data_IF_828604592018
#
_entry.id   IF_828604592018
#
_cell.length_a   1.000
_cell.length_b   1.000
_cell.length_c   1.000
_cell.angle_alpha   90.00
_cell.angle_beta   90.00
_cell.angle_gamma   90.00
#
_symmetry.space_group_name_H-M   'P 1'
#
loop_
_entity.id
_entity.type
_entity.pdbx_description
1 polymer ?
#
# COMPACT_ATOMS: atom_id res chain seq x y z
N UNK A 1 -1.13 -16.11 -30.99
CA UNK A 1 -0.04 -16.58 -30.04
C UNK A 1 0.71 -17.78 -31.13
N UNK A 2 2.11 -17.85 -30.80
CA UNK A 2 2.98 -18.60 -31.65
C UNK A 2 3.27 -19.67 -30.00
N UNK A 3 2.94 -21.02 -30.56
CA UNK A 3 3.09 -22.19 -29.44
C UNK A 3 4.44 -22.50 -29.83
N UNK A 4 5.09 -21.75 -28.66
CA UNK A 4 6.86 -22.30 -28.47
C UNK A 4 7.18 -23.50 -28.39
N UNK A 5 7.88 -24.28 -29.19
CA UNK A 5 8.46 -25.09 -28.93
C UNK A 5 9.29 -25.35 -27.64
N UNK A 6 9.32 -26.85 -27.17
CA UNK A 6 10.02 -26.76 -25.47
C UNK A 6 11.56 -26.81 -25.82
N UNK A 7 11.74 -26.71 -26.72
CA UNK A 7 13.65 -26.51 -26.95
C UNK A 7 13.32 -25.05 -26.91
N UNK A 8 12.41 -23.74 -27.68
CA UNK A 8 12.83 -22.89 -27.55
C UNK A 8 12.24 -22.24 -26.35
N UNK A 9 11.29 -22.72 -25.49
CA UNK A 9 11.15 -22.20 -23.88
C UNK A 9 12.50 -22.53 -23.86
N UNK A 10 12.99 -23.67 -23.36
CA UNK A 10 14.39 -24.09 -22.60
C UNK A 10 15.58 -22.55 -23.34
N UNK A 11 15.81 -22.58 -24.69
CA UNK A 11 16.67 -21.71 -24.88
C UNK A 11 15.94 -20.40 -24.07
N UNK A 12 15.20 -19.46 -24.13
CA UNK A 12 15.21 -18.36 -23.94
C UNK A 12 14.57 -18.55 -21.88
N UNK A 13 14.57 -19.40 -21.78
CA UNK A 13 14.95 -19.80 -20.19
C UNK A 13 16.54 -19.37 -19.84
N UNK A 14 16.93 -19.85 -20.17
CA UNK A 14 18.44 -20.34 -20.37
C UNK A 14 19.02 -18.69 -20.55
N UNK A 15 18.87 -18.01 -21.46
CA UNK A 15 18.82 -16.80 -21.61
C UNK A 15 18.79 -15.61 -20.82
N UNK A 16 17.40 -15.76 -20.26
CA UNK A 16 16.59 -15.43 -19.06
C UNK A 16 17.96 -15.37 -17.44
N UNK A 17 18.36 -16.82 -17.35
CA UNK A 17 19.18 -16.95 -16.29
C UNK A 17 20.33 -16.41 -16.42
N UNK A 18 21.28 -16.32 -17.17
CA UNK A 18 22.29 -16.01 -17.42
C UNK A 18 22.50 -14.18 -17.49
N UNK A 19 21.43 -13.13 -17.43
CA UNK A 19 21.30 -11.92 -17.95
C UNK A 19 21.65 -11.75 -16.53
N UNK A 20 22.70 -10.95 -16.53
CA UNK A 20 23.25 -9.86 -15.23
C UNK A 20 22.24 -8.60 -14.37
N UNK A 21 20.89 -8.25 -15.53
CA UNK A 21 19.96 -7.71 -14.92
C UNK A 21 18.92 -8.75 -14.19
N UNK A 22 18.66 -10.01 -14.67
CA UNK A 22 17.94 -10.79 -13.62
C UNK A 22 18.51 -11.22 -12.32
N UNK A 23 20.03 -11.67 -12.05
CA UNK A 23 20.77 -11.86 -10.95
C UNK A 23 20.18 -10.12 -10.26
N UNK A 24 20.65 -9.08 -10.94
CA UNK A 24 20.35 -7.74 -9.94
C UNK A 24 19.12 -7.54 -9.32
N UNK A 25 18.01 -7.88 -10.49
CA UNK A 25 16.40 -7.87 -9.66
C UNK A 25 16.62 -8.59 -8.57
N UNK A 26 17.04 -9.31 -8.56
CA UNK A 26 16.47 -10.66 -7.33
C UNK A 26 17.92 -9.92 -6.25
N UNK A 27 18.54 -9.57 -5.94
CA UNK A 27 19.45 -8.70 -5.53
C UNK A 27 18.80 -7.49 -4.59
N UNK A 28 18.22 -6.52 -5.57
CA UNK A 28 17.37 -5.81 -5.38
C UNK A 28 16.33 -6.13 -4.54
N UNK A 29 15.54 -6.51 -4.78
CA UNK A 29 14.39 -7.64 -4.50
C UNK A 29 14.44 -8.03 -2.91
N UNK A 30 15.40 -8.54 -2.75
CA UNK A 30 16.12 -9.31 -1.13
C UNK A 30 16.79 -8.40 -0.56
N UNK A 31 17.17 -7.29 -0.66
CA UNK A 31 17.54 -6.05 0.01
C UNK A 31 16.80 -5.81 1.38
N UNK A 32 17.17 -6.33 2.78
CA UNK A 32 16.41 -5.95 3.53
C UNK A 32 16.26 -3.66 3.79
N UNK A 33 14.88 -3.21 3.79
CA UNK A 33 15.53 -2.16 4.35
C UNK A 33 15.02 -1.80 5.72
N UNK A 34 15.43 -0.90 6.74
CA UNK A 34 14.79 -0.81 8.13
C UNK A 34 14.00 0.09 8.32
N UNK A 35 13.55 0.95 7.08
CA UNK A 35 12.14 1.35 7.34
C UNK A 35 11.01 0.60 6.87
N UNK A 36 11.31 -0.21 6.16
CA UNK A 36 10.22 -1.38 5.44
C UNK A 36 10.07 -1.84 6.56
N UNK A 37 11.05 -2.66 7.54
CA UNK A 37 10.82 -3.44 8.61
C UNK A 37 10.12 -2.88 9.77
N UNK A 38 10.58 -1.78 10.15
CA UNK A 38 9.98 -0.71 11.43
C UNK A 38 8.53 -0.92 10.90
N UNK A 39 7.64 -0.78 9.53
CA UNK A 39 6.75 -0.48 8.98
C UNK A 39 6.48 0.98 9.18
N UNK A 40 7.73 2.04 9.05
CA UNK A 40 7.56 3.44 8.72
C UNK A 40 7.85 4.34 7.70
N UNK A 41 7.71 3.59 6.15
CA UNK A 41 8.43 4.11 5.14
C UNK A 41 7.63 4.85 4.94
N UNK A 42 6.16 5.66 5.09
CA UNK A 42 5.37 6.36 4.74
C UNK A 42 4.91 7.36 5.82
N UNK A 43 5.19 7.43 7.05
CA UNK A 43 5.09 8.13 8.16
C UNK A 43 6.01 9.86 8.31
N UNK A 44 5.74 10.74 7.75
CA UNK A 44 6.12 12.25 7.71
C UNK A 44 7.40 12.20 8.67
N UNK A 45 6.53 12.20 10.03
CA UNK A 45 7.09 12.45 11.26
C UNK A 45 8.77 11.64 11.32
N UNK A 46 8.89 11.00 10.20
CA UNK A 46 9.79 9.62 11.24
C UNK A 46 10.93 10.05 9.74
N UNK A 47 10.28 10.80 8.64
CA UNK A 47 11.41 11.50 7.40
C UNK A 47 12.09 13.05 8.15
N UNK A 48 10.88 13.29 8.60
CA UNK A 48 11.21 15.02 10.20
C UNK A 48 12.36 14.13 11.19
N UNK A 49 12.12 13.40 11.41
CA UNK A 49 13.32 12.71 12.56
C UNK A 49 14.75 12.36 11.41
N UNK A 50 14.28 11.78 10.44
CA UNK A 50 15.73 11.62 9.80
C UNK A 50 16.49 12.95 9.39
N UNK A 51 15.85 13.60 8.97
CA UNK A 51 16.26 14.64 8.19
C UNK A 51 17.02 15.59 9.35
N UNK A 52 16.44 15.72 11.01
CA UNK A 52 16.75 16.36 11.53
C UNK A 52 18.15 15.76 12.47
N UNK A 53 18.27 14.66 12.26
CA UNK A 53 19.33 13.72 12.80
C UNK A 53 20.50 14.05 11.61
N UNK A 54 20.29 14.12 10.44
CA UNK A 54 21.68 13.93 9.16
C UNK A 54 21.74 15.78 9.37
N UNK A 55 20.97 16.52 9.87
CA UNK A 55 21.75 18.19 9.72
C UNK A 55 22.35 18.84 10.75
N UNK A 56 22.60 17.65 11.35
CA UNK A 56 22.80 18.26 13.08
C UNK A 56 24.67 17.62 13.08
N UNK A 57 25.41 18.81 12.65
CA UNK A 57 26.66 18.38 12.77
C UNK A 57 27.36 18.17 13.56
N UNK A 58 26.35 17.92 15.04
CA UNK A 58 27.26 17.26 16.07
C UNK A 58 26.66 15.84 16.67
N UNK A 59 25.71 15.37 15.40
CA UNK A 59 25.36 14.24 15.23
C UNK A 59 26.37 12.99 15.55
N UNK A 60 25.59 11.40 15.97
CA UNK A 60 26.49 10.62 15.83
C UNK A 60 26.66 9.99 14.54
N UNK A 61 26.23 10.57 13.35
CA UNK A 61 26.44 9.83 11.86
C UNK A 61 28.07 10.27 11.65
N UNK A 62 29.08 11.45 12.35
CA UNK A 62 30.31 11.35 11.50
C UNK A 62 30.47 11.99 10.45
N UNK A 63 29.52 12.98 9.45
CA UNK A 63 29.79 13.20 8.75
C UNK A 63 29.71 15.06 8.48
N UNK A 64 29.66 15.18 10.27
CA UNK A 64 29.82 16.87 10.11
C UNK A 64 28.88 17.93 9.85
N UNK A 65 29.10 18.49 9.33
CA UNK A 65 28.24 20.30 8.75
C UNK A 65 28.17 19.73 7.34
N UNK A 66 28.42 19.09 6.20
CA UNK A 66 28.06 18.43 4.72
C UNK A 66 26.61 18.19 4.26
N UNK A 67 26.12 18.07 5.09
CA UNK A 67 24.66 17.84 4.50
C UNK A 67 23.88 19.23 4.92
N UNK A 68 24.15 19.71 6.06
CA UNK A 68 23.63 21.13 6.69
C UNK A 68 24.11 22.63 5.64
N UNK A 69 25.34 22.33 5.17
CA UNK A 69 25.65 23.23 4.74
C UNK A 69 25.17 23.15 3.00
N UNK A 70 25.12 22.26 2.65
CA UNK A 70 24.81 22.31 1.08
C UNK A 70 23.12 22.55 1.13
N UNK A 71 22.30 22.56 2.07
CA UNK A 71 20.88 22.79 2.61
C UNK A 71 20.89 24.40 2.68
N UNK A 72 21.90 24.71 3.48
CA UNK A 72 21.62 26.13 3.74
C UNK A 72 22.17 27.10 2.16
N UNK A 73 23.25 26.82 2.03
CA UNK A 73 23.34 27.50 0.35
C UNK A 73 22.60 27.07 -0.15
N UNK A 74 21.35 25.99 -0.74
CA UNK A 74 20.21 26.33 -1.37
C UNK A 74 19.27 27.32 -1.27
N UNK A 75 18.92 27.11 0.45
CA UNK A 75 17.94 28.17 1.04
C UNK A 75 18.30 29.78 0.87
N UNK A 76 19.59 29.94 0.80
CA UNK A 76 20.35 31.14 1.14
C UNK A 76 20.16 31.80 -0.36
N UNK A 77 20.57 31.26 -1.45
CA UNK A 77 19.95 31.89 -2.40
C UNK A 77 18.46 32.13 -3.27
N UNK A 78 17.89 31.84 -2.01
CA UNK A 78 16.42 32.54 -2.48
C UNK A 78 16.36 34.10 -2.07
N UNK A 79 15.91 34.66 -3.00
CA UNK A 79 15.42 36.23 -2.99
C UNK A 79 14.78 36.56 -1.51
N UNK A 80 13.96 35.18 -0.77
CA UNK A 80 12.39 35.25 0.53
C UNK A 80 13.46 35.61 1.25
N UNK A 81 14.71 34.59 1.42
CA UNK A 81 15.68 34.97 2.63
C UNK A 81 15.56 36.09 2.64
N UNK A 82 16.04 37.20 1.77
CA UNK A 82 16.36 38.55 2.70
C UNK A 82 14.62 39.81 2.53
N UNK A 83 13.70 39.03 2.52
CA UNK A 83 12.71 40.01 2.76
C UNK A 83 12.88 41.13 3.31
N UNK A 84 12.21 42.53 2.89
CA UNK A 84 12.12 43.67 3.73
C UNK A 84 11.21 43.95 4.70
N UNK A 85 10.29 43.04 5.33
CA UNK A 85 9.63 42.90 6.26
C UNK A 85 10.72 42.40 7.57
N UNK A 86 11.76 41.52 7.13
CA UNK A 86 13.22 41.70 8.01
C UNK A 86 13.84 42.17 7.93
N UNK A 87 14.36 43.19 7.36
CA UNK A 87 15.46 44.15 6.77
C UNK A 87 16.11 44.69 8.39
N UNK A 88 15.84 44.54 9.09
CA UNK A 88 16.06 44.64 10.65
C UNK A 88 17.44 43.91 11.40
N UNK A 89 17.66 42.77 10.39
CA UNK A 89 18.37 41.69 10.12
C UNK A 89 19.44 41.62 9.16
N UNK A 90 20.24 41.17 9.58
CA UNK A 90 21.68 40.87 8.62
C UNK A 90 21.52 40.28 7.15
N UNK A 91 21.69 40.62 6.21
CA UNK A 91 21.83 40.20 4.65
C UNK A 91 22.23 38.49 4.89
N UNK A 92 21.82 38.00 4.31
CA UNK A 92 22.46 36.59 3.85
C UNK A 92 23.12 36.05 2.10
N UNK A 93 23.57 36.01 2.76
CA UNK A 93 24.14 35.33 1.16
C UNK A 93 24.65 33.69 1.49
N UNK A 94 25.29 33.60 -0.01
CA UNK A 94 26.08 32.42 0.36
C UNK A 94 27.52 32.16 1.15
N UNK A 95 28.17 33.64 1.15
CA UNK A 95 29.18 33.36 2.33
C UNK A 95 28.74 33.57 3.76
N UNK A 96 27.60 34.01 3.78
CA UNK A 96 26.97 34.20 5.10
C UNK A 96 26.63 32.61 5.48
N UNK A 97 26.73 31.69 4.66
CA UNK A 97 27.02 30.01 5.28
C UNK A 97 27.65 30.06 6.14
N UNK A 98 29.03 30.05 5.93
CA UNK A 98 30.18 29.71 6.68
C UNK A 98 30.21 30.20 8.30
N UNK A 99 29.36 31.80 8.34
CA UNK A 99 29.25 32.46 9.68
C UNK A 99 27.96 31.33 10.49
N UNK A 100 27.06 31.12 9.39
CA UNK A 100 26.13 30.67 10.35
C UNK A 100 26.46 28.92 11.10
N UNK A 101 27.59 28.40 10.30
CA UNK A 101 28.37 26.82 10.48
C UNK A 101 29.05 27.20 11.49
N UNK A 102 29.34 28.61 12.20
CA UNK A 102 30.59 28.68 13.53
C UNK A 102 29.71 28.69 14.58
N UNK A 103 28.19 30.06 14.33
CA UNK A 103 27.38 29.84 15.51
C UNK A 103 26.74 28.57 16.44
N UNK A 104 26.31 28.43 17.77
CA UNK A 104 25.76 27.61 18.13
C UNK A 104 24.63 26.88 17.91
N UNK A 105 24.23 25.76 17.38
CA UNK A 105 23.01 24.93 16.97
C UNK A 105 22.45 24.23 17.36
N UNK A 106 21.03 24.37 17.30
CA UNK A 106 19.94 23.48 17.94
C UNK A 106 19.20 23.20 17.27
N UNK A 107 18.56 21.87 17.07
CA UNK A 107 17.81 21.32 16.31
C UNK A 107 16.69 20.68 16.89
N UNK A 108 15.67 21.34 16.91
CA UNK A 108 14.80 20.72 17.34
C UNK A 108 13.56 20.26 16.51
N UNK A 109 12.68 18.84 17.04
CA UNK A 109 11.96 18.38 16.17
C UNK A 109 10.52 18.87 16.92
N UNK A 110 9.68 19.01 16.48
CA UNK A 110 7.88 18.80 16.65
C UNK A 110 7.72 20.48 17.87
N UNK A 111 8.61 21.02 17.61
CA UNK A 111 8.66 22.36 18.60
C UNK A 111 7.74 23.67 18.40
N UNK A 112 6.33 23.69 18.77
CA UNK A 112 5.46 24.59 18.90
C UNK A 112 4.76 23.59 17.01
N UNK A 113 4.69 22.54 17.07
CA UNK A 113 4.04 21.60 16.42
C UNK A 113 4.45 21.63 14.94
N UNK A 114 5.87 22.44 14.55
CA UNK A 114 6.98 22.79 13.46
C UNK A 114 7.79 21.21 13.24
N UNK A 115 7.65 20.53 11.89
CA UNK A 115 8.04 19.93 11.88
C UNK A 115 10.05 19.44 12.13
N UNK A 116 10.46 20.17 11.95
CA UNK A 116 11.65 20.77 12.00
C UNK A 116 12.08 22.48 12.10
N UNK A 117 12.77 22.44 12.96
CA UNK A 117 13.12 23.86 13.96
C UNK A 117 14.76 23.63 14.08
N UNK A 118 15.70 24.65 13.09
CA UNK A 118 16.57 24.50 13.23
C UNK A 118 17.00 26.23 13.90
N UNK A 119 18.10 26.21 15.01
CA UNK A 119 17.67 27.72 15.80
C UNK A 119 19.54 27.36 15.65
N UNK A 120 19.92 28.83 14.80
CA UNK A 120 21.48 29.32 15.19
C UNK A 120 21.28 30.27 16.07
N UNK A 121 22.17 31.71 16.52
CA UNK A 121 22.25 32.17 17.62
C UNK A 121 22.20 33.68 16.89
N UNK A 122 22.12 33.74 15.13
CA UNK A 122 21.21 34.77 14.84
C UNK A 122 19.95 34.27 13.64
N UNK A 123 19.96 33.40 13.40
CA UNK A 123 18.89 33.03 12.36
C UNK A 123 18.06 31.76 12.69
N UNK A 124 16.97 31.50 12.68
CA UNK A 124 16.11 30.51 12.69
C UNK A 124 15.28 29.72 11.34
N UNK A 125 15.64 28.81 11.00
CA UNK A 125 14.98 28.14 10.19
C UNK A 125 13.94 26.78 10.27
N UNK A 126 12.90 27.22 9.73
CA UNK A 126 11.58 26.69 9.45
C UNK A 126 10.97 25.58 8.58
N UNK A 127 11.18 24.35 8.91
CA UNK A 127 10.72 23.35 7.97
C UNK A 127 9.83 22.76 8.14
N UNK A 128 9.05 22.73 7.14
CA UNK A 128 7.17 22.03 6.90
C UNK A 128 7.70 20.97 6.03
N UNK A 129 7.32 19.78 6.10
CA UNK A 129 7.64 18.89 5.49
C UNK A 129 6.40 17.63 5.34
N UNK A 130 6.42 18.00 4.14
CA UNK A 130 4.70 17.31 3.40
C UNK A 130 5.41 16.23 2.05
N UNK A 131 5.12 14.79 2.31
CA UNK A 131 5.23 13.86 1.55
C UNK A 131 4.08 13.54 0.86
N UNK A 132 2.79 12.89 1.97
CA UNK A 132 1.72 12.63 1.53
C UNK A 132 0.33 13.05 1.73
N UNK A 133 0.75 14.08 2.73
CA UNK A 133 -0.40 15.00 3.20
C UNK A 133 -0.35 16.64 2.34
N UNK A 134 -1.41 17.50 1.73
CA UNK A 134 -0.97 18.27 1.64
C UNK A 134 -1.04 19.32 2.51
N UNK A 135 -1.25 20.90 2.10
CA UNK A 135 -0.78 22.03 3.25
C UNK A 135 -2.07 21.88 3.99
N UNK A 136 -2.22 21.72 5.60
CA UNK A 136 -3.23 22.45 6.10
C UNK A 136 -3.74 23.96 6.41
N UNK A 137 -4.97 23.57 6.93
CA UNK A 137 -5.27 25.15 6.58
C UNK A 137 -5.04 26.48 7.32
N UNK A 138 -4.25 27.09 7.21
CA UNK A 138 -3.59 28.16 7.50
C UNK A 138 -2.34 27.69 8.34
N UNK A 139 -1.66 26.77 8.35
CA UNK A 139 -0.98 25.81 9.11
C UNK A 139 0.48 26.84 8.70
N UNK A 140 0.83 26.86 7.45
CA UNK A 140 2.26 28.09 7.14
C UNK A 140 2.01 29.23 7.72
N UNK A 141 0.63 30.14 7.60
CA UNK A 141 0.65 31.37 8.52
C UNK A 141 0.86 31.33 9.77
N UNK A 142 0.35 30.17 10.50
CA UNK A 142 0.65 30.11 11.89
C UNK A 142 2.00 29.71 12.37
N UNK A 143 2.80 29.01 11.93
CA UNK A 143 4.12 28.90 11.76
C UNK A 143 5.28 30.08 11.53
N UNK A 144 4.67 31.27 10.64
CA UNK A 144 4.99 32.32 10.64
C UNK A 144 5.06 33.07 11.96
N UNK A 145 3.72 33.06 12.35
CA UNK A 145 3.24 34.12 13.53
C UNK A 145 3.94 33.55 14.78
N UNK A 146 3.72 31.99 14.79
CA UNK A 146 4.58 31.74 16.16
C UNK A 146 6.09 31.91 16.41
N UNK A 147 6.99 32.34 14.83
CA UNK A 147 8.42 32.09 14.52
C UNK A 147 8.36 33.40 15.14
N UNK A 148 7.57 35.02 14.90
CA UNK A 148 8.36 36.11 14.69
C UNK A 148 7.55 36.36 16.26
N UNK A 149 6.68 35.97 16.61
CA UNK A 149 6.58 36.44 17.84
C UNK A 149 7.56 35.95 19.26
N UNK A 150 7.92 34.70 18.88
CA UNK A 150 8.92 33.82 19.66
C UNK A 150 10.39 33.92 19.59
N UNK A 151 10.65 34.11 18.19
CA UNK A 151 12.47 34.45 18.19
C UNK A 151 12.95 35.56 17.41
N UNK A 152 11.67 37.15 17.99
CA UNK A 152 11.55 38.08 17.63
C UNK A 152 13.51 38.71 17.56
N UNK A 153 14.40 38.29 17.63
CA UNK A 153 15.73 38.18 17.75
C UNK A 153 16.83 37.59 16.73
N UNK A 154 15.84 36.45 16.17
CA UNK A 154 16.36 36.22 15.08
C UNK A 154 15.92 35.94 13.75
N UNK A 155 16.76 36.01 12.94
CA UNK A 155 16.92 36.35 11.13
C UNK A 155 15.31 34.60 10.74
N UNK A 156 14.51 34.92 10.72
CA UNK A 156 13.65 33.44 10.29
C UNK A 156 13.98 33.48 8.44
N UNK A 157 13.97 32.48 8.36
CA UNK A 157 13.81 31.53 7.09
C UNK A 157 13.25 30.46 7.42
N UNK A 158 11.62 30.89 6.17
CA UNK A 158 11.03 29.37 5.97
C UNK A 158 11.30 28.66 4.96
N UNK A 159 10.73 27.49 5.13
CA UNK A 159 11.20 26.13 3.93
C UNK A 159 9.65 25.10 3.81
N UNK A 160 9.33 25.42 2.50
CA UNK A 160 8.26 23.59 2.77
C UNK A 160 9.19 22.99 1.78
N UNK A 161 9.07 21.83 2.09
CA UNK A 161 10.02 20.78 2.00
C UNK A 161 8.54 19.29 1.87
N UNK A 162 8.90 19.62 0.15
CA UNK A 162 7.71 18.52 -0.27
C UNK A 162 8.45 17.44 -1.71
N UNK A 163 7.47 16.61 -2.15
CA UNK A 163 8.28 15.87 -3.04
C UNK A 163 8.54 15.92 -4.28
N UNK A 164 8.43 17.13 -4.86
CA UNK A 164 8.83 17.68 -5.86
C UNK A 164 9.15 19.38 -6.31
N UNK A 165 9.01 19.78 -5.00
CA UNK A 165 9.40 21.52 -4.33
C UNK A 165 7.85 21.87 -5.31
N UNK A 166 6.70 21.94 -4.50
CA UNK A 166 5.28 21.78 -4.59
C UNK A 166 4.87 23.64 -4.06
N UNK A 167 4.40 24.15 -4.74
CA UNK A 167 4.77 25.65 -3.94
C UNK A 167 3.11 25.80 -3.41
N UNK A 168 4.12 26.15 -2.09
CA UNK A 168 3.78 27.12 -0.65
C UNK A 168 1.82 27.99 -0.84
N UNK A 169 1.59 27.80 -0.38
CA UNK A 169 0.36 29.03 -0.04
C UNK A 169 0.82 30.33 0.16
N UNK A 170 1.82 30.69 1.18
CA UNK A 170 2.72 31.50 1.38
C UNK A 170 3.72 31.72 0.79
N UNK A 171 3.71 31.31 -0.12
CA UNK A 171 4.85 31.51 -1.82
C UNK A 171 6.06 32.82 -1.43
N UNK A 172 5.31 33.98 -1.23
CA UNK A 172 5.95 35.00 -0.68
C UNK A 172 7.03 34.75 0.61
N UNK A 173 6.92 34.04 1.11
CA UNK A 173 7.92 33.67 2.39
C UNK A 173 8.14 32.47 2.76
N UNK A 174 8.03 31.23 2.11
CA UNK A 174 8.48 29.72 2.01
C UNK A 174 9.26 29.48 0.94
N UNK A 175 10.66 28.93 0.84
CA UNK A 175 10.73 28.83 0.20
C UNK A 175 10.79 27.11 -0.13
N UNK A 176 10.73 27.08 -1.40
CA UNK A 176 10.02 25.31 -1.66
C UNK A 176 11.55 24.76 -1.91
N UNK A 177 11.64 23.34 -0.97
CA UNK A 177 12.76 22.83 -2.06
C UNK A 177 12.20 21.03 -1.58
N UNK A 178 13.04 20.32 -2.60
CA UNK A 178 12.18 19.31 -3.10
C UNK A 178 13.07 18.19 -2.53
N UNK A 179 12.41 16.87 -2.41
CA UNK A 179 13.15 16.01 -2.31
C UNK A 179 13.84 14.99 -3.04
N UNK A 180 13.30 14.96 -4.26
CA UNK A 180 13.94 14.62 -5.73
C UNK A 180 15.22 15.33 -5.86
N UNK A 181 15.09 16.66 -6.22
CA UNK A 181 15.93 17.52 -6.81
C UNK A 181 17.58 17.92 -5.84
N UNK A 182 16.80 18.06 -4.42
CA UNK A 182 17.70 18.53 -3.43
C UNK A 182 18.14 17.38 -2.25
N UNK A 183 16.91 16.68 -1.71
CA UNK A 183 17.69 15.80 -0.41
C UNK A 183 18.31 14.46 -1.27
N UNK A 184 17.81 13.99 -1.95
CA UNK A 184 18.14 13.03 -2.68
C UNK A 184 19.53 13.15 -3.02
N UNK A 185 19.88 14.16 -4.01
CA UNK A 185 21.15 14.85 -4.80
C UNK A 185 21.80 14.79 -3.63
N UNK A 186 21.72 15.63 -2.41
CA UNK A 186 22.97 15.67 -1.26
C UNK A 186 23.31 14.52 -0.61
N UNK A 187 22.00 13.13 -0.47
CA UNK A 187 22.54 11.88 0.13
C UNK A 187 23.31 11.41 -0.63
N UNK A 188 22.89 10.95 -2.12
CA UNK A 188 23.48 10.67 -3.16
C UNK A 188 25.13 10.65 -3.31
N UNK A 189 25.34 12.20 -3.29
CA UNK A 189 26.75 12.27 -3.16
C UNK A 189 27.31 12.78 -1.80
N UNK A 190 26.90 12.29 -0.74
CA UNK A 190 27.45 11.64 0.51
C UNK A 190 27.82 10.41 0.03
N UNK A 191 26.77 9.67 -0.15
CA UNK A 191 27.37 8.12 -0.15
C UNK A 191 28.51 8.24 -1.45
N UNK A 192 28.42 8.72 -2.54
CA UNK A 192 29.13 8.71 -3.71
C UNK A 192 30.55 9.20 -3.39
N UNK A 193 30.82 10.55 -2.66
CA UNK A 193 32.11 10.93 -2.26
C UNK A 193 32.93 11.09 -0.77
N UNK A 194 32.07 10.19 0.21
CA UNK A 194 32.04 10.34 1.42
C UNK A 194 32.06 9.30 1.95
N UNK A 195 31.52 7.93 1.51
CA UNK A 195 31.61 6.38 1.58
C UNK A 195 32.53 6.16 2.63
N UNK A 196 34.30 6.14 2.25
CA UNK A 196 35.20 5.60 2.79
C UNK A 196 35.29 6.13 4.05
N UNK A 197 34.74 7.45 4.88
CA UNK A 197 34.94 8.30 5.52
C UNK A 197 33.78 8.64 7.12
N UNK A 198 32.65 7.42 5.90
CA UNK A 198 31.23 7.18 6.81
C UNK A 198 31.53 5.89 7.54
N UNK A 199 31.18 5.96 9.08
CA UNK A 199 30.99 4.09 9.52
C UNK A 199 29.72 3.27 8.82
N UNK A 200 30.48 1.90 8.51
CA UNK A 200 29.44 1.23 7.43
C UNK A 200 27.87 1.40 7.92
N UNK A 201 28.25 1.08 9.48
CA UNK A 201 26.28 1.19 9.39
C UNK A 201 25.70 2.65 9.44
N UNK A 202 26.40 3.63 9.66
CA UNK A 202 25.70 5.10 9.14
C UNK A 202 25.46 4.76 8.24
N UNK A 203 26.51 4.78 7.05
CA UNK A 203 26.43 4.67 5.65
C UNK A 203 25.11 3.68 5.19
N UNK A 204 25.05 2.54 5.28
CA UNK A 204 23.64 1.32 5.45
C UNK A 204 22.11 2.53 5.95
N UNK A 205 22.40 3.02 7.52
CA UNK A 205 20.96 3.96 7.01
C UNK A 205 21.32 4.83 6.03
N UNK A 206 21.87 5.33 5.68
CA UNK A 206 21.68 6.50 4.49
C UNK A 206 21.33 5.70 2.97
N UNK A 207 21.80 4.64 3.04
CA UNK A 207 21.60 3.93 1.30
C UNK A 207 20.12 3.24 1.82
N UNK A 208 19.65 3.08 2.87
CA UNK A 208 18.14 2.80 3.23
C UNK A 208 17.18 3.61 3.37
N UNK A 209 17.68 5.10 3.62
CA UNK A 209 16.82 6.00 3.63
C UNK A 209 16.45 6.47 2.02
N UNK A 210 17.88 6.44 1.38
CA UNK A 210 17.75 6.76 -0.21
C UNK A 210 17.30 6.07 -0.61
N UNK A 211 17.15 4.48 -0.60
CA UNK A 211 16.42 3.41 -0.61
C UNK A 211 14.82 3.67 -0.76
N UNK A 212 14.48 4.09 0.06
CA UNK A 212 12.93 4.18 0.87
C UNK A 212 12.34 5.27 0.16
N UNK A 213 13.07 6.28 0.02
CA UNK A 213 12.37 7.67 -0.93
C UNK A 213 12.54 7.20 -2.30
N UNK A 214 13.26 6.72 -2.92
CA UNK A 214 13.00 6.24 -4.14
C UNK A 214 11.64 5.43 -4.21
N UNK A 215 11.71 4.45 -3.70
CA UNK A 215 10.71 3.34 -3.68
C UNK A 215 9.32 3.46 -3.49
N UNK A 216 9.45 4.20 -2.05
CA UNK A 216 8.08 4.32 -1.60
C UNK A 216 7.54 5.88 -1.91
N UNK A 217 8.43 6.64 -1.90
CA UNK A 217 7.96 7.80 -2.14
C UNK A 217 7.97 8.48 -3.23
N UNK A 218 9.06 8.63 -4.45
CA UNK A 218 9.36 9.23 -5.35
C UNK A 218 8.73 8.15 -6.39
N UNK A 219 8.27 6.68 -6.28
CA UNK A 219 7.59 5.71 -6.85
C UNK A 219 8.74 5.31 -7.92
N UNK A 220 9.86 5.41 -8.09
CA UNK A 220 11.17 5.09 -8.91
C UNK A 220 11.90 4.16 -8.60
N UNK A 221 11.03 2.91 -8.16
CA UNK A 221 11.77 1.92 -7.74
C UNK A 221 12.69 1.00 -8.57
N UNK A 222 13.96 1.33 -8.39
CA UNK A 222 15.15 0.56 -9.30
C UNK A 222 14.61 -0.65 -9.92
N UNK A 223 14.03 -1.41 -8.95
CA UNK A 223 13.73 -3.11 -9.18
C UNK A 223 12.56 -3.03 -10.35
N UNK A 224 12.03 -1.81 -10.38
CA UNK A 224 10.64 -1.53 -11.46
C UNK A 224 11.12 -1.44 -12.64
N UNK A 225 11.79 -0.44 -12.69
CA UNK A 225 13.38 -0.43 -14.15
C UNK A 225 13.25 -0.88 -14.31
N UNK A 226 14.12 -2.17 -14.17
CA UNK A 226 14.83 -3.38 -14.48
C UNK A 226 14.28 -4.44 -14.68
N UNK A 227 13.15 -4.59 -13.74
CA UNK A 227 12.03 -5.65 -14.61
C UNK A 227 11.75 -5.20 -15.52
N UNK A 228 11.01 -3.73 -15.96
CA UNK A 228 10.20 -3.33 -17.12
C UNK A 228 11.53 -3.60 -18.35
N UNK A 229 12.73 -3.60 -18.33
CA UNK A 229 13.72 -3.27 -18.83
C UNK A 229 13.76 -5.45 -19.40
N UNK A 230 13.93 -6.25 -18.46
CA UNK A 230 14.05 -7.60 -18.41
C UNK A 230 12.66 -8.05 -19.47
N UNK A 231 11.89 -7.48 -18.89
CA UNK A 231 10.34 -7.68 -19.63
C UNK A 231 10.63 -7.38 -21.44
N UNK A 232 10.98 -6.41 -21.39
CA UNK A 232 11.45 -6.38 -22.91
C UNK A 232 12.45 -6.82 -23.41
N UNK A 233 13.37 -7.33 -22.97
CA UNK A 233 14.46 -7.88 -23.33
C UNK A 233 13.92 -10.04 -24.00
N UNK A 234 13.09 -10.25 -22.74
CA UNK A 234 12.95 -11.59 -22.74
C UNK A 234 11.16 -11.62 -22.80
N UNK A 235 10.50 -10.81 -23.55
CA UNK A 235 9.25 -10.76 -23.97
C UNK A 235 8.68 -12.00 -24.58
N UNK A 236 9.10 -12.70 -25.04
CA UNK A 236 8.54 -13.85 -25.50
C UNK A 236 8.37 -14.93 -24.80
N UNK A 237 9.48 -15.18 -23.68
CA UNK A 237 9.42 -16.15 -22.48
C UNK A 237 8.15 -15.70 -21.65
N UNK A 238 8.01 -14.21 -21.75
CA UNK A 238 6.89 -13.96 -19.87
C UNK A 238 6.26 -13.45 -20.95
N UNK A 239 5.53 -13.38 -21.94
CA UNK A 239 4.17 -13.87 -22.62
C UNK A 239 3.92 -15.34 -22.93
N UNK A 240 4.52 -15.70 -22.98
CA UNK A 240 4.88 -17.25 -23.09
C UNK A 240 4.18 -17.81 -21.36
N UNK A 241 4.91 -17.22 -20.27
CA UNK A 241 4.76 -17.57 -19.14
C UNK A 241 3.44 -17.06 -18.38
N UNK A 242 3.00 -16.18 -18.95
CA UNK A 242 1.82 -15.67 -18.51
C UNK A 242 0.30 -15.84 -19.09
N UNK A 243 0.97 -16.51 -20.41
CA UNK A 243 -0.38 -16.95 -21.14
C UNK A 243 -1.02 -18.68 -20.95
N UNK A 244 0.43 -18.95 -20.15
CA UNK A 244 -0.02 -20.38 -19.59
C UNK A 244 -0.18 -20.76 -18.19
N UNK A 245 0.13 -19.21 -17.29
CA UNK A 245 -0.04 -19.55 -15.99
C UNK A 245 -1.58 -20.21 -15.82
N UNK A 246 -1.04 -21.10 -14.63
CA UNK A 246 -2.13 -21.82 -13.83
C UNK A 246 -3.55 -21.51 -13.92
N UNK A 247 -4.71 -20.63 -13.89
CA UNK A 247 -6.07 -20.29 -13.01
C UNK A 247 -6.31 -20.87 -11.90
N UNK A 248 -5.21 -20.33 -10.55
CA UNK A 248 -5.40 -21.08 -9.57
C UNK A 248 -7.35 -20.88 -8.89
N UNK A 249 -7.71 -19.77 -9.64
CA UNK A 249 -9.70 -19.98 -9.36
C UNK A 249 -10.29 -20.93 -9.79
N UNK A 250 -9.97 -21.67 -11.16
CA UNK A 250 -10.71 -22.28 -11.72
C UNK A 250 -9.82 -23.92 -10.65
N UNK A 251 -8.66 -24.33 -10.47
CA UNK A 251 -8.32 -25.26 -9.59
C UNK A 251 -9.25 -25.44 -8.29
N UNK A 252 -9.33 -24.32 -7.58
CA UNK A 252 -9.77 -24.14 -6.30
C UNK A 252 -11.28 -24.61 -6.52
N UNK A 253 -11.95 -24.09 -7.04
CA UNK A 253 -13.31 -23.91 -7.86
C UNK A 253 -13.45 -25.33 -8.05
N UNK A 254 -13.05 -26.25 -8.75
CA UNK A 254 -12.96 -27.53 -9.08
C UNK A 254 -13.06 -28.44 -8.31
N UNK A 255 -12.07 -28.50 -7.62
CA UNK A 255 -12.00 -29.30 -6.13
C UNK A 255 -13.24 -29.26 -5.19
N UNK A 256 -13.11 -27.37 -4.81
CA UNK A 256 -14.46 -27.31 -4.02
C UNK A 256 -15.55 -27.65 -4.38
N UNK A 257 -16.29 -27.17 -5.76
CA UNK A 257 -17.30 -28.02 -6.70
C UNK A 257 -17.40 -29.94 -6.31
N UNK A 258 -16.10 -30.18 -6.49
CA UNK A 258 -16.08 -32.07 -6.53
C UNK A 258 -16.34 -32.32 -4.73
N UNK A 259 -15.72 -31.31 -3.89
CA UNK A 259 -16.20 -31.75 -2.10
C UNK A 259 -17.69 -31.44 -1.76
N UNK A 260 -18.13 -30.18 -2.40
CA UNK A 260 -19.45 -30.22 -1.79
C UNK A 260 -20.46 -30.87 -2.62
N UNK A 261 -20.46 -31.90 -4.10
CA UNK A 261 -20.99 -32.65 -4.34
C UNK A 261 -20.66 -34.06 -3.88
N UNK A 262 -20.08 -34.40 -3.38
CA UNK A 262 -19.37 -35.67 -2.60
C UNK A 262 -20.26 -35.09 -1.10
N UNK A 263 -20.42 -34.36 -0.87
CA UNK A 263 -21.26 -33.83 0.89
C UNK A 263 -22.66 -33.24 0.52
N UNK A 264 -23.14 -34.14 -0.62
CA UNK A 264 -24.40 -33.76 -1.01
C UNK A 264 -24.96 -32.52 -0.90
N UNK A 265 -24.26 -31.65 -1.16
CA UNK A 265 -24.78 -30.51 -1.77
C UNK A 265 -25.22 -30.42 -3.26
N UNK A 266 -25.57 -29.59 -4.10
CA UNK A 266 -26.33 -29.68 -5.44
C UNK A 266 -26.12 -28.22 -6.09
N UNK A 267 -24.65 -28.29 -6.98
CA UNK A 267 -24.62 -27.02 -7.42
C UNK A 267 -25.52 -26.00 -7.75
N UNK A 268 -25.18 -24.97 -7.46
CA UNK A 268 -26.44 -23.72 -8.44
C UNK A 268 -25.88 -23.31 -9.66
N UNK A 269 -26.30 -22.12 -10.03
CA UNK A 269 -25.86 -21.32 -11.27
C UNK A 269 -24.88 -21.00 -10.87
N UNK A 270 -23.57 -21.48 -12.25
CA UNK A 270 -22.41 -21.59 -12.42
C UNK A 270 -21.85 -20.25 -12.49
N UNK A 271 -20.34 -19.93 -11.88
CA UNK A 271 -20.07 -18.29 -12.33
C UNK A 271 -18.34 -18.33 -12.08
N UNK A 272 -17.40 -17.85 -12.69
CA UNK A 272 -16.28 -18.23 -12.52
C UNK A 272 -15.19 -18.00 -11.34
N UNK A 273 -16.19 -17.08 -10.12
CA UNK A 273 -15.28 -16.86 -9.41
C UNK A 273 -16.37 -17.21 -7.91
N UNK A 274 -16.91 -18.09 -8.19
CA UNK A 274 -18.17 -18.62 -6.76
C UNK A 274 -18.50 -20.19 -7.67
N UNK A 275 -18.41 -20.31 -6.27
CA UNK A 275 -18.73 -21.94 -6.00
C UNK A 275 -20.35 -21.71 -5.13
N UNK A 276 -21.33 -21.91 -5.94
CA UNK A 276 -23.09 -21.69 -5.57
C UNK A 276 -23.52 -23.16 -5.26
N UNK A 277 -24.41 -23.32 -4.30
CA UNK A 277 -24.91 -24.31 -4.19
C UNK A 277 -25.60 -24.55 -3.15
N UNK A 278 -26.73 -25.90 -2.78
CA UNK A 278 -28.16 -25.70 -1.91
C UNK A 278 -28.11 -27.31 -1.27
N UNK A 279 -28.13 -27.17 -0.05
CA UNK A 279 -28.56 -28.53 0.35
C UNK A 279 -29.24 -29.65 -0.61
N UNK A 280 -28.83 -30.83 -0.54
CA UNK A 280 -29.97 -31.92 -1.20
C UNK A 280 -31.28 -31.83 -0.79
N UNK A 281 -31.99 -31.67 0.19
CA UNK A 281 -33.20 -32.03 0.91
C UNK A 281 -33.90 -30.45 0.62
N UNK A 282 -32.97 -29.42 0.90
CA UNK A 282 -34.19 -28.03 0.51
C UNK A 282 -33.98 -27.56 -1.58
N UNK A 283 -33.04 -28.41 -2.11
CA UNK A 283 -32.74 -27.61 -3.40
C UNK A 283 -34.22 -27.79 -4.21
N UNK A 284 -35.24 -28.69 -4.27
CA UNK A 284 -36.53 -28.49 -4.68
C UNK A 284 -37.52 -27.87 -4.03
N UNK A 285 -37.27 -27.29 -2.93
CA UNK A 285 -38.08 -26.25 -2.76
C UNK A 285 -38.05 -24.98 -2.76
N UNK A 286 -36.58 -24.86 -2.82
CA UNK A 286 -35.87 -23.56 -3.38
C UNK A 286 -36.81 -22.76 -4.47
N UNK A 287 -37.23 -21.50 -4.70
CA UNK A 287 -37.57 -20.79 -5.75
C UNK A 287 -36.85 -20.79 -6.99
N UNK A 288 -37.04 -21.54 -8.31
CA UNK A 288 -36.24 -21.17 -9.54
C UNK A 288 -37.09 -20.36 -10.45
N UNK A 289 -36.45 -19.39 -10.81
CA UNK A 289 -37.86 -18.44 -12.43
C UNK A 289 -36.01 -17.90 -13.26
N UNK A 290 -36.11 -19.16 -14.07
CA UNK A 290 -35.49 -18.51 -14.91
C UNK A 290 -35.63 -17.45 -16.20
N UNK A 291 -36.77 -16.80 -16.07
CA UNK A 291 -37.04 -15.82 -17.00
C UNK A 291 -36.55 -14.28 -16.75
N UNK A 292 -35.97 -14.48 -15.28
CA UNK A 292 -35.58 -13.30 -15.19
C UNK A 292 -34.22 -12.88 -15.05
N UNK A 293 -33.02 -11.94 -14.70
CA UNK A 293 -31.86 -11.25 -15.06
C UNK A 293 -31.75 -11.87 -13.45
N UNK A 294 -30.28 -12.22 -12.96
CA UNK A 294 -29.55 -12.66 -12.01
C UNK A 294 -28.83 -13.82 -11.77
N UNK A 295 -28.59 -15.06 -11.23
CA UNK A 295 -28.29 -16.34 -11.23
C UNK A 295 -28.88 -17.05 -12.48
N UNK A 296 -28.35 -17.88 -13.33
CA UNK A 296 -28.94 -18.23 -14.93
C UNK A 296 -29.90 -19.75 -14.33
N UNK A 297 -29.67 -19.90 -13.16
CA UNK A 297 -30.92 -21.13 -12.97
C UNK A 297 -31.81 -20.42 -12.27
N UNK A 298 -31.99 -19.01 -12.12
CA UNK A 298 -32.90 -18.18 -11.28
C UNK A 298 -33.58 -18.68 -9.66
N UNK A 299 -32.27 -19.18 -8.59
CA UNK A 299 -32.59 -19.21 -7.39
C UNK A 299 -32.74 -18.28 -6.61
N UNK A 300 -33.97 -18.11 -6.10
CA UNK A 300 -34.04 -17.58 -4.67
C UNK A 300 -33.29 -16.79 -3.92
N UNK A 301 -32.46 -17.57 -3.42
CA UNK A 301 -31.03 -17.39 -2.61
C UNK A 301 -30.49 -18.91 -2.63
N UNK A 302 -28.74 -18.61 -2.51
CA UNK A 302 -27.97 -19.76 -2.63
C UNK A 302 -27.03 -19.52 -1.29
N UNK A 303 -26.36 -20.65 -0.94
CA UNK A 303 -24.92 -20.86 -0.35
C UNK A 303 -23.85 -20.41 -1.26
N UNK A 304 -23.25 -18.77 -1.06
CA UNK A 304 -21.95 -19.09 -2.09
C UNK A 304 -20.16 -19.45 -1.44
N UNK A 305 -19.63 -19.97 -2.29
CA UNK A 305 -17.75 -19.89 -1.83
C UNK A 305 -17.54 -18.54 -2.93
N UNK A 306 -16.81 -17.45 -2.59
CA UNK A 306 -16.32 -16.17 -3.48
C UNK A 306 -15.08 -16.70 -3.23
N UNK A 307 -14.35 -16.80 -4.46
CA UNK A 307 -12.52 -16.67 -4.66
C UNK A 307 -12.30 -15.53 -5.09
N UNK A 308 -11.77 -14.44 -4.20
CA UNK A 308 -11.48 -12.96 -4.59
C UNK A 308 -9.59 -13.63 -5.79
N UNK A 309 -9.89 -12.04 -6.13
CA UNK A 309 -8.84 -12.33 -6.92
C UNK A 309 -7.65 -11.59 -6.20
N UNK A 310 -7.96 -11.05 -5.12
CA UNK A 310 -6.56 -9.80 -4.95
C UNK A 310 -6.71 -10.10 -3.37
N UNK A 311 -6.96 -11.03 -2.85
CA UNK A 311 -6.70 -11.93 -1.39
C UNK A 311 -6.69 -12.90 -1.61
N UNK A 312 -5.51 -13.72 -0.72
CA UNK A 312 -6.04 -14.74 -0.47
C UNK A 312 -6.85 -15.69 0.94
N UNK A 313 -8.08 -15.40 0.80
CA UNK A 313 -9.03 -15.60 1.54
C UNK A 313 -10.35 -16.18 0.89
N UNK A 314 -11.09 -17.10 1.23
CA UNK A 314 -12.51 -17.63 0.69
C UNK A 314 -13.47 -16.78 1.51
N UNK A 315 -14.48 -16.20 0.58
CA UNK A 315 -15.79 -15.61 1.32
C UNK A 315 -16.70 -16.42 1.22
N UNK A 316 -16.96 -17.33 2.62
CA UNK A 316 -18.60 -17.56 2.51
C UNK A 316 -19.56 -17.10 3.17
N UNK A 317 -20.63 -16.95 2.58
CA UNK A 317 -22.21 -16.70 2.81
C UNK A 317 -23.29 -17.08 1.62
N UNK A 318 -24.35 -16.43 2.49
CA UNK A 318 -25.80 -16.96 1.98
C UNK A 318 -26.31 -15.47 1.13
N UNK A 319 -26.64 -15.62 -0.03
CA UNK A 319 -27.07 -14.61 -0.62
C UNK A 319 -28.32 -14.94 -1.40
N UNK A 320 -29.39 -13.77 -0.98
CA UNK A 320 -30.72 -13.71 -1.49
C UNK A 320 -31.01 -12.69 -2.53
N UNK A 321 -31.28 -13.30 -3.68
CA UNK A 321 -32.07 -12.87 -5.24
C UNK A 321 -32.75 -11.59 -4.96
N UNK A 322 -32.40 -10.55 -5.77
CA UNK A 322 -33.21 -9.34 -5.53
C UNK A 322 -34.74 -9.45 -6.89
N UNK A 323 -34.07 -11.04 -7.67
CA UNK A 323 -35.14 -10.72 -8.85
C UNK A 323 -36.63 -11.86 -8.39
N UNK A 324 -36.78 -12.08 -7.13
CA UNK A 324 -37.35 -12.47 -6.35
C UNK A 324 -38.23 -11.45 -5.43
N UNK A 325 -39.03 -10.93 -6.21
CA UNK A 325 -39.97 -9.29 -5.19
C UNK A 325 -40.75 -9.95 -4.47
N UNK A 326 -41.59 -11.06 -5.07
CA UNK A 326 -43.08 -11.19 -4.27
C UNK A 326 -42.83 -12.37 -3.14
N UNK A 327 -41.41 -12.94 -2.96
CA UNK A 327 -41.29 -14.02 -2.20
C UNK A 327 -40.21 -13.67 -1.30
N UNK A 328 -39.20 -12.54 -1.91
CA UNK A 328 -38.02 -11.92 -1.28
C UNK A 328 -37.94 -11.31 0.17
N UNK A 329 -39.06 -10.80 1.03
CA UNK A 329 -39.47 -10.00 2.20
C UNK A 329 -40.02 -11.37 2.66
N UNK A 330 -40.39 -12.40 2.67
CA UNK A 330 -40.69 -13.15 3.66
C UNK A 330 -39.78 -14.09 3.79
N UNK A 331 -38.91 -14.10 2.69
CA UNK A 331 -37.56 -15.32 3.10
C UNK A 331 -36.32 -14.53 3.94
N UNK A 332 -36.23 -12.80 3.72
CA UNK A 332 -35.44 -12.28 4.05
C UNK A 332 -36.59 -12.53 6.01
N UNK A 333 -37.27 -12.49 6.05
CA UNK A 333 -38.04 -12.28 7.58
C UNK A 333 -37.52 -13.98 8.16
N UNK A 334 -37.81 -14.87 7.29
CA UNK A 334 -37.48 -16.40 7.63
C UNK A 334 -36.15 -16.44 8.13
N UNK A 335 -35.07 -15.87 7.46
CA UNK A 335 -33.44 -15.63 7.51
C UNK A 335 -33.20 -14.61 9.27
N UNK A 336 -34.07 -13.47 9.38
CA UNK A 336 -34.29 -12.91 10.55
C UNK A 336 -34.48 -13.90 11.94
N UNK A 337 -35.72 -14.36 11.48
CA UNK A 337 -35.77 -15.07 12.53
C UNK A 337 -35.46 -16.05 12.92
N UNK A 338 -34.61 -16.81 11.91
CA UNK A 338 -33.37 -17.88 12.05
C UNK A 338 -32.04 -17.30 12.76
N UNK A 339 -32.09 -16.14 13.36
CA UNK A 339 -30.69 -15.24 14.01
C UNK A 339 -29.48 -15.13 12.88
N UNK A 340 -29.88 -15.09 11.80
CA UNK A 340 -29.11 -14.90 10.70
C UNK A 340 -28.00 -13.89 11.02
N UNK A 341 -26.58 -13.89 10.96
CA UNK A 341 -25.92 -12.50 10.75
C UNK A 341 -26.23 -11.79 9.58
N UNK A 342 -27.20 -10.64 9.81
CA UNK A 342 -27.19 -9.71 8.63
C UNK A 342 -25.68 -9.08 7.82
N UNK A 343 -25.60 -8.53 6.79
CA UNK A 343 -24.33 -8.40 6.38
C UNK A 343 -24.93 -6.78 5.70
N UNK A 344 -25.29 -7.13 4.68
CA UNK A 344 -26.70 -5.78 4.20
C UNK A 344 -27.54 -6.04 3.24
N UNK A 345 -28.24 -5.14 3.17
CA UNK A 345 -29.32 -5.62 2.36
C UNK A 345 -29.63 -4.46 1.19
N UNK A 346 -29.20 -4.44 0.18
CA UNK A 346 -28.79 -3.36 -1.08
C UNK A 346 -29.84 -4.39 -2.17
N UNK A 347 -29.51 -4.52 -3.26
CA UNK A 347 -30.37 -5.04 -4.46
C UNK A 347 -30.40 -6.54 -3.77
N UNK A 348 -28.92 -7.09 -3.48
CA UNK A 348 -28.69 -8.19 -3.09
C UNK A 348 -28.79 -8.25 -1.65
N UNK A 349 -29.36 -9.23 -1.03
CA UNK A 349 -29.43 -9.48 0.88
C UNK A 349 -28.25 -10.69 1.13
N UNK A 350 -27.31 -10.07 1.90
CA UNK A 350 -26.16 -11.21 2.45
C UNK A 350 -26.47 -11.62 3.69
N UNK A 351 -25.91 -12.74 4.13
CA UNK A 351 -25.96 -13.23 5.39
C UNK A 351 -25.03 -13.79 5.90
N UNK A 352 -24.21 -13.93 6.84
CA UNK A 352 -23.33 -15.28 7.39
C UNK A 352 -21.82 -14.86 6.65
N UNK A 353 -21.74 -13.71 6.24
CA UNK A 353 -20.22 -13.58 5.47
C UNK A 353 -19.11 -14.07 6.42
N UNK A 354 -18.17 -14.71 5.96
CA UNK A 354 -17.67 -14.98 6.70
C UNK A 354 -15.92 -15.52 5.89
N UNK A 355 -14.83 -15.14 6.02
CA UNK A 355 -13.73 -15.53 5.31
C UNK A 355 -12.82 -16.11 5.74
N UNK A 356 -12.05 -17.33 5.06
CA UNK A 356 -11.07 -18.03 5.48
C UNK A 356 -10.04 -17.76 4.48
N UNK A 357 -8.76 -18.23 5.19
CA UNK A 357 -7.56 -18.21 4.04
C UNK A 357 -7.13 -19.10 3.54
N UNK A 358 -6.54 -19.06 2.44
CA UNK A 358 -6.38 -20.05 1.32
C UNK A 358 -4.66 -19.36 0.84
N UNK A 359 -3.86 -20.20 0.76
CA UNK A 359 -2.82 -19.87 0.86
C UNK A 359 -2.20 -20.65 -0.86
N UNK A 360 -2.31 -19.34 -2.13
CA UNK A 360 -2.44 -19.71 -3.24
C UNK A 360 -1.41 -20.71 -3.61
N UNK A 361 0.37 -20.52 -3.24
CA UNK A 361 1.54 -21.43 -3.33
C UNK A 361 1.34 -23.04 -2.75
N UNK A 362 0.07 -23.70 -1.99
CA UNK A 362 -0.66 -24.67 -1.72
C UNK A 362 -1.20 -25.21 -2.77
N UNK A 363 -1.97 -24.92 -3.02
CA UNK A 363 -3.08 -25.07 -4.25
C UNK A 363 -2.95 -26.65 -4.91
N UNK A 364 -1.89 -26.45 -5.58
CA UNK A 364 -1.01 -27.54 -6.46
C UNK A 364 -0.90 -28.79 -5.32
N UNK A 365 -0.49 -28.86 -3.47
CA UNK A 365 -0.12 -29.83 -2.58
C UNK A 365 -1.69 -30.64 -2.46
N UNK A 366 -1.31 -32.18 -2.43
CA UNK A 366 -2.57 -33.68 -2.66
C UNK A 366 -3.13 -33.12 -1.01
N UNK A 367 -4.51 -32.90 -1.54
CA UNK A 367 -5.24 -32.50 0.06
C UNK A 367 -5.27 -31.59 0.78
N UNK A 368 -4.26 -30.29 0.13
CA UNK A 368 -4.52 -28.97 0.75
C UNK A 368 -5.66 -28.50 0.90
N UNK A 369 -6.19 -28.53 -0.41
CA UNK A 369 -7.97 -27.83 -0.76
C UNK A 369 -9.17 -28.83 0.01
N UNK A 370 -8.67 -29.80 0.55
CA UNK A 370 -9.41 -30.76 1.26
C UNK A 370 -9.46 -30.35 2.79
N UNK A 371 -8.38 -29.97 3.26
CA UNK A 371 -8.50 -29.35 4.63
C UNK A 371 -8.94 -28.17 4.58
N UNK A 372 -8.61 -27.27 3.61
CA UNK A 372 -9.52 -25.66 3.93
C UNK A 372 -11.20 -25.89 4.09
N UNK A 373 -11.31 -26.99 2.61
CA UNK A 373 -12.94 -27.36 2.75
C UNK A 373 -13.76 -27.89 4.24
N UNK A 374 -12.82 -28.89 4.80
CA UNK A 374 -13.02 -28.84 5.85
C UNK A 374 -12.89 -28.20 7.05
N UNK A 375 -12.47 -27.21 6.93
CA UNK A 375 -12.29 -26.39 7.85
C UNK A 375 -13.46 -25.22 7.89
N UNK A 376 -13.93 -24.84 6.83
CA UNK A 376 -15.08 -24.14 6.54
C UNK A 376 -16.32 -24.76 6.66
N UNK A 377 -16.57 -26.25 6.44
CA UNK A 377 -17.40 -26.97 6.86
C UNK A 377 -17.87 -27.47 8.05
N UNK A 378 -16.60 -27.48 8.74
CA UNK A 378 -16.86 -27.56 10.16
C UNK A 378 -17.77 -26.86 11.10
N UNK A 379 -17.54 -25.46 10.76
CA UNK A 379 -17.91 -24.41 11.07
C UNK A 379 -19.28 -23.56 10.43
N UNK A 380 -19.73 -24.15 9.45
CA UNK A 380 -20.31 -23.70 8.70
C UNK A 380 -21.34 -24.36 8.31
N UNK A 381 -21.06 -26.33 8.15
CA UNK A 381 -22.06 -27.19 8.43
C UNK A 381 -23.35 -26.83 9.16
N UNK A 382 -22.90 -26.81 10.43
CA UNK A 382 -24.66 -26.93 11.44
C UNK A 382 -24.94 -26.08 11.07
N UNK A 383 -24.39 -24.58 10.85
CA UNK A 383 -25.63 -23.08 10.43
C UNK A 383 -26.40 -23.67 9.09
N UNK A 384 -26.00 -24.33 7.97
CA UNK A 384 -26.52 -24.71 6.85
C UNK A 384 -27.69 -25.49 7.22
N UNK A 385 -27.57 -26.64 8.18
CA UNK A 385 -28.30 -27.59 8.40
C UNK A 385 -29.54 -27.18 9.33
N UNK A 386 -28.95 -26.34 10.19
CA UNK A 386 -30.42 -25.51 11.20
C UNK A 386 -31.10 -24.93 10.28
N UNK A 387 -30.17 -23.94 9.32
CA UNK A 387 -31.50 -23.58 8.28
C UNK A 387 -32.27 -24.01 7.39
N UNK A 388 -31.76 -25.68 6.94
CA UNK A 388 -31.92 -26.43 5.87
C UNK A 388 -33.43 -26.81 7.21
N UNK A 389 -33.07 -27.05 8.18
CA UNK A 389 -34.39 -28.02 8.96
C UNK A 389 -35.73 -26.85 9.05
N UNK A 390 -35.47 -25.24 9.53
CA UNK A 390 -36.35 -24.21 9.30
C UNK A 390 -37.25 -23.67 8.67
N UNK A 391 -36.21 -24.42 6.86
CA UNK A 391 -36.95 -23.82 5.36
C UNK A 391 -37.90 -25.45 5.21
N UNK A 392 -37.50 -26.31 5.56
CA UNK A 392 -38.10 -27.64 5.33
C UNK A 392 -39.61 -27.73 6.22
N UNK A 393 -39.41 -27.24 7.98
CA UNK A 393 -41.01 -26.43 8.10
C UNK A 393 -41.87 -25.56 7.80
N UNK A 394 -40.80 -24.64 7.16
CA UNK A 394 -41.90 -23.74 6.09
C UNK A 394 -42.08 -23.76 4.61
N UNK A 395 -42.03 -25.11 4.48
CA UNK A 395 -41.71 -25.04 3.11
C UNK A 395 -43.01 -24.24 2.18
N UNK A 396 -44.14 -24.19 2.66
CA UNK A 396 -45.51 -24.26 1.85
C UNK A 396 -45.24 -22.08 1.99
N UNK A 397 -44.39 -21.69 2.44
CA UNK A 397 -43.86 -20.32 2.17
C UNK A 397 -43.06 -20.18 0.91
N UNK A 398 -42.50 -21.12 0.59
CA UNK A 398 -42.02 -21.15 -1.00
C UNK A 398 -42.59 -22.06 -2.18
N UNK A 399 -43.70 -22.43 -2.06
CA UNK A 399 -44.62 -23.04 -2.74
C UNK A 399 -45.48 -21.65 -3.12
#
# INVERSE_FOLDING_TARGET
MADLSKEKVNQLYSELLIDPNFERLELLRNQPNIFEILGVSHYEIRHSHFLAWIFNPNGNHGIGDYFLKRFLIQIIQDSRVNLMEFSQFKKLDVLSTHQLLQENLIIHREKHNIDILIEFDSTIIVIENKIHSGEGNDQLQRYKDIVVKNYSNKKPIFVYLTKFGEEASLKNYFIEVSYQEHILLYLNDLVEYKSDTIQDHVLTYIKDYIDNLNKNIMKQDPANILAEKLYRQHQDLFDFIIANRPDSIAIIREKMNELLVTDRFVLGSDHKHFSRFLPTEINNIVPKNKQRNGWKLGEAFLWELRYPTNSEEIEFKIAISPFFKEKRDTIIKLFEESNLKKEFNNDWAVYESKYYPIEYSLIHEEGYIDIVYQQIMEEQRPKIDKLSQIILANQTIFK
#
